data_IF_221596058134
#
_entry.id   IF_221596058134
#
_cell.length_a   1.000
_cell.length_b   1.000
_cell.length_c   1.000
_cell.angle_alpha   90.00
_cell.angle_beta   90.00
_cell.angle_gamma   90.00
#
_symmetry.space_group_name_H-M   'P 1'
#
loop_
_entity.id
_entity.type
_entity.pdbx_description
1 polymer ?
#
# COMPACT_ATOMS: atom_id res chain seq x y z
N UNK A 1 8.47 8.49 11.00
CA UNK A 1 8.49 7.76 9.70
C UNK A 1 7.51 6.98 9.22
N UNK A 2 6.69 6.81 10.75
CA UNK A 2 6.11 5.72 9.92
C UNK A 2 4.74 5.95 9.33
N UNK A 3 3.76 7.08 9.95
CA UNK A 3 2.95 8.20 9.58
C UNK A 3 2.87 7.74 7.88
N UNK A 4 3.80 8.03 7.47
CA UNK A 4 4.11 8.38 5.61
C UNK A 4 4.30 6.46 5.35
N UNK A 5 4.44 5.59 5.63
CA UNK A 5 4.17 4.13 5.46
C UNK A 5 2.88 3.72 5.01
N UNK A 6 1.62 4.44 6.42
CA UNK A 6 0.29 4.36 6.33
C UNK A 6 -0.12 4.90 5.91
N UNK A 7 0.42 5.67 5.35
CA UNK A 7 -0.57 6.62 3.89
C UNK A 7 -0.21 6.08 2.63
N UNK A 8 0.94 5.65 2.30
CA UNK A 8 1.29 4.85 1.39
C UNK A 8 0.46 4.01 0.79
N UNK A 9 0.47 2.89 2.17
CA UNK A 9 -0.18 1.31 2.16
C UNK A 9 -1.69 2.16 1.66
N UNK A 10 -2.28 3.26 2.75
CA UNK A 10 -3.69 3.35 1.81
C UNK A 10 -4.28 4.15 0.57
N UNK A 11 -2.86 4.34 0.08
CA UNK A 11 -3.26 4.99 -1.25
C UNK A 11 -3.11 3.31 -2.19
N UNK A 12 -2.19 2.93 -1.62
CA UNK A 12 -2.03 1.25 -2.56
C UNK A 12 -3.48 0.43 -2.62
N UNK A 13 -4.23 0.66 -1.26
CA UNK A 13 -5.50 0.09 -1.14
C UNK A 13 -6.53 0.74 -2.15
N UNK A 14 -6.40 1.70 -1.97
CA UNK A 14 -7.28 3.14 -2.71
C UNK A 14 -7.22 2.63 -4.15
N UNK A 15 -6.25 2.56 -4.35
CA UNK A 15 -5.57 2.24 -5.55
C UNK A 15 -6.15 0.89 -6.41
N UNK A 16 -5.90 0.31 -5.70
CA UNK A 16 -6.65 -1.20 -5.79
C UNK A 16 -8.18 -1.54 -5.90
N UNK A 17 -8.77 -1.17 -5.03
CA UNK A 17 -9.91 -0.62 -5.26
C UNK A 17 -10.99 -0.33 -6.17
N UNK A 18 -10.39 1.32 -6.41
CA UNK A 18 -10.90 2.17 -7.24
C UNK A 18 -10.70 1.14 -9.04
N UNK A 19 -9.75 0.97 -9.01
CA UNK A 19 -9.17 0.06 -10.49
C UNK A 19 -10.07 -0.81 -10.38
N UNK A 20 -9.98 -1.78 -9.29
CA UNK A 20 -10.96 -3.46 -9.79
C UNK A 20 -12.58 -2.50 -10.10
N UNK A 21 -12.94 -1.55 -9.27
CA UNK A 21 -14.00 -1.37 -9.82
C UNK A 21 -14.37 -0.47 -11.11
N UNK A 22 -13.52 0.29 -11.64
CA UNK A 22 -13.06 0.67 -12.76
C UNK A 22 -13.23 -0.69 -14.08
N UNK A 23 -12.39 -1.55 -14.18
CA UNK A 23 -12.95 -2.67 -14.90
C UNK A 23 -14.03 -3.90 -14.80
N UNK A 24 -14.62 -3.49 -13.45
CA UNK A 24 -16.06 -4.00 -13.37
C UNK A 24 -16.77 -3.18 -13.71
N UNK A 25 -17.15 -1.95 -14.08
CA UNK A 25 -17.41 -0.94 -14.64
C UNK A 25 -17.54 -0.85 -16.27
N UNK A 26 -17.89 -1.68 -16.50
CA UNK A 26 -17.45 -2.17 -18.29
C UNK A 26 -18.61 -0.94 -19.20
N UNK A 27 -19.40 -0.18 -17.90
CA UNK A 27 -20.54 0.82 -18.80
C UNK A 27 -19.48 2.35 -19.25
N UNK A 28 -18.73 2.67 -18.63
CA UNK A 28 -18.28 3.93 -18.69
C UNK A 28 -16.94 4.17 -19.89
N UNK A 29 -16.30 3.31 -20.54
CA UNK A 29 -15.63 3.71 -21.68
C UNK A 29 -14.09 3.58 -21.16
N UNK A 30 -14.24 2.59 -20.17
CA UNK A 30 -12.58 2.00 -19.99
C UNK A 30 -11.73 3.16 -18.60
N UNK A 31 -11.97 4.42 -18.66
CA UNK A 31 -11.26 5.61 -17.72
C UNK A 31 -11.53 5.39 -16.38
N UNK A 32 -11.03 5.16 -15.76
CA UNK A 32 -11.45 5.65 -14.46
C UNK A 32 -10.32 7.12 -14.08
N UNK A 33 -10.88 7.96 -12.79
CA UNK A 33 -10.10 8.95 -12.03
C UNK A 33 -9.74 8.43 -10.69
N UNK A 34 -8.41 8.75 -10.78
CA UNK A 34 -7.80 7.94 -9.39
C UNK A 34 -6.38 9.17 -8.65
N UNK A 35 -7.19 9.50 -7.23
CA UNK A 35 -6.50 11.16 -7.12
C UNK A 35 -6.96 12.66 -8.30
N UNK A 36 -7.49 12.30 -8.53
CA UNK A 36 -7.71 13.58 -9.79
C UNK A 36 -7.18 12.95 -11.39
N UNK A 37 -6.71 11.72 -11.28
CA UNK A 37 -5.74 11.75 -12.63
C UNK A 37 -6.29 11.01 -13.46
N UNK A 38 -6.80 10.86 -14.51
CA UNK A 38 -7.36 10.02 -15.69
C UNK A 38 -6.39 8.52 -15.58
N UNK A 39 -6.80 7.70 -15.24
CA UNK A 39 -6.36 6.24 -15.71
C UNK A 39 -6.74 5.01 -16.30
N UNK A 40 -6.71 4.30 -17.11
CA UNK A 40 -7.41 3.19 -18.31
C UNK A 40 -6.56 2.18 -17.76
N UNK A 41 -7.81 1.52 -16.72
CA UNK A 41 -7.42 0.19 -15.80
C UNK A 41 -6.75 -1.14 -17.02
N UNK A 42 -7.76 -1.10 -17.82
CA UNK A 42 -7.45 -2.30 -18.83
C UNK A 42 -5.87 -2.31 -19.35
N UNK A 43 -4.90 -1.69 -18.93
CA UNK A 43 -3.81 -1.74 -19.53
C UNK A 43 -2.64 -1.89 -18.00
N UNK A 44 -1.36 -1.78 -18.17
CA UNK A 44 -0.72 -2.46 -17.41
C UNK A 44 -0.28 -1.38 -16.23
N UNK A 45 -0.36 -0.66 -16.89
CA UNK A 45 0.89 0.66 -16.06
C UNK A 45 0.06 1.12 -15.13
N UNK A 46 -0.98 1.05 -14.54
CA UNK A 46 -1.61 1.47 -13.42
C UNK A 46 -2.03 0.42 -12.41
N UNK A 47 -1.47 -0.53 -12.71
CA UNK A 47 -1.38 -2.18 -11.89
C UNK A 47 0.30 -1.77 -11.28
N UNK A 48 1.25 -1.49 -12.40
CA UNK A 48 2.48 -1.38 -11.82
C UNK A 48 3.11 -0.47 -10.58
N UNK A 49 2.34 0.78 -11.54
CA UNK A 49 2.61 2.11 -9.93
C UNK A 49 1.63 1.63 -8.69
N UNK A 50 0.83 0.69 -8.65
CA UNK A 50 0.02 0.01 -7.42
C UNK A 50 0.77 -1.17 -6.78
N UNK A 51 1.43 -1.92 -7.49
CA UNK A 51 2.64 -3.00 -7.07
C UNK A 51 3.59 -1.99 -6.24
N UNK A 52 3.97 -1.13 -6.87
CA UNK A 52 5.01 -0.27 -6.60
C UNK A 52 4.91 0.88 -5.22
N UNK A 53 3.47 0.74 -4.88
CA UNK A 53 3.04 1.32 -3.71
C UNK A 53 2.88 0.22 -2.63
N UNK A 54 2.25 -1.08 -2.63
CA UNK A 54 2.26 -1.61 -2.38
C UNK A 54 4.06 -2.38 -1.40
N UNK A 55 4.99 -2.64 -2.74
CA UNK A 55 6.01 -3.42 -2.04
C UNK A 55 6.99 -1.60 -1.18
N UNK A 56 6.71 -0.34 -1.26
CA UNK A 56 7.14 0.53 -0.60
C UNK A 56 6.47 0.83 0.85
N UNK A 57 5.41 0.53 0.95
CA UNK A 57 4.43 0.24 2.23
C UNK A 57 4.69 -0.28 2.75
N UNK A 58 4.36 -1.90 2.05
CA UNK A 58 4.57 -3.10 2.98
C UNK A 58 6.24 -3.48 3.42
N UNK A 59 7.05 -2.88 2.83
CA UNK A 59 8.41 -3.30 3.45
C UNK A 59 8.59 -2.39 4.45
N UNK A 60 7.96 -1.23 4.40
CA UNK A 60 8.41 -0.36 5.08
C UNK A 60 7.63 -0.42 6.33
N UNK A 61 6.20 -1.38 6.53
CA UNK A 61 5.63 -1.60 7.87
C UNK A 61 6.77 -3.37 8.09
N UNK A 62 6.92 -4.00 7.52
CA UNK A 62 8.14 -5.12 7.73
C UNK A 62 9.15 -4.39 8.53
N UNK A 63 10.17 -3.94 8.53
CA UNK A 63 11.09 -3.28 9.12
C UNK A 63 10.01 -2.36 10.36
N UNK A 64 9.40 -1.68 10.39
CA UNK A 64 8.92 -1.51 11.47
C UNK A 64 8.59 -2.71 12.61
N UNK A 65 7.97 -3.71 11.84
CA UNK A 65 7.27 -4.99 12.90
C UNK A 65 8.65 -5.44 13.41
N UNK A 66 9.77 -5.42 12.96
CA UNK A 66 11.15 -5.90 12.85
C UNK A 66 11.73 -5.48 14.23
N UNK A 67 11.51 -4.01 13.96
CA UNK A 67 12.01 -3.51 15.16
C UNK A 67 11.43 -3.22 16.56
N UNK A 68 9.89 -3.38 16.15
CA UNK A 68 9.22 -3.30 17.63
C UNK A 68 10.03 -4.85 17.97
N UNK A 69 9.29 -5.60 17.37
CA UNK A 69 9.83 -6.99 18.02
C UNK A 69 11.07 -7.08 18.47
N UNK A 70 12.54 -6.89 17.94
CA UNK A 70 13.70 -6.82 18.41
C UNK A 70 13.82 -5.85 20.16
N UNK A 71 12.95 -4.55 19.79
CA UNK A 71 12.81 -3.66 21.01
C UNK A 71 12.06 -4.59 21.70
N UNK A 72 11.07 -5.19 22.32
CA UNK A 72 10.19 -6.02 22.93
C UNK A 72 11.51 -7.10 23.35
N UNK A 73 11.74 -7.54 22.51
CA UNK A 73 13.04 -9.02 22.92
C UNK A 73 13.53 -8.79 23.97
N UNK A 74 14.46 -7.62 23.83
CA UNK A 74 15.26 -6.63 24.69
C UNK A 74 14.92 -6.37 25.97
N UNK A 75 13.36 -5.61 26.43
CA UNK A 75 12.66 -5.32 27.26
C UNK A 75 12.68 -6.72 27.96
N UNK A 76 12.44 -7.69 27.09
CA UNK A 76 11.86 -9.39 28.36
C UNK A 76 13.47 -9.70 28.61
N UNK A 77 14.46 -9.67 28.10
CA UNK A 77 16.09 -10.16 28.61
C UNK A 77 16.42 -9.04 29.89
N UNK A 78 16.07 -7.22 29.92
CA UNK A 78 16.34 -7.08 30.68
C UNK A 78 15.52 -7.23 32.32
N UNK A 79 14.51 -8.22 32.07
CA UNK A 79 13.53 -8.27 32.80
C UNK A 79 13.88 -9.77 33.65
N UNK A 80 14.95 -10.45 33.49
CA UNK A 80 15.38 -11.79 34.10
C UNK A 80 16.76 -11.54 35.39
N UNK A 81 15.82 -11.70 36.58
CA UNK A 81 17.03 -11.86 37.94
C UNK A 81 18.06 -12.78 37.81
#
# INVERSE_FOLDING_TARGET
MYKRQVLVLLAALIATVEMIYAVQDDSAGGVATLFGLSVQPATWTPWAVTAVLWAAGGGGLRIAAGRLRAAWDLALQERQP
#
